data_IF_971586212684
#
_entry.id   IF_971586212684
#
_cell.length_a   1.000
_cell.length_b   1.000
_cell.length_c   1.000
_cell.angle_alpha   90.00
_cell.angle_beta   90.00
_cell.angle_gamma   90.00
#
_symmetry.space_group_name_H-M   'P 1'
#
loop_
_entity.id
_entity.type
_entity.pdbx_description
1 polymer ?
#
# COMPACT_ATOMS: atom_id res chain seq x y z
N UNK A 1 -42.33 31.67 -27.01
CA UNK A 1 -40.89 32.43 -26.82
C UNK A 1 -40.57 31.22 -25.34
N UNK A 2 -39.88 30.19 -26.06
CA UNK A 2 -39.21 29.62 -24.74
C UNK A 2 -38.20 29.78 -24.42
N UNK A 3 -37.97 29.53 -23.10
CA UNK A 3 -36.57 30.11 -21.88
C UNK A 3 -35.95 29.21 -21.76
N UNK A 4 -34.98 28.55 -22.63
CA UNK A 4 -33.84 27.61 -22.16
C UNK A 4 -33.36 27.93 -20.84
N UNK A 5 -32.88 27.70 -19.79
CA UNK A 5 -32.51 28.05 -18.36
C UNK A 5 -31.47 27.13 -18.91
N UNK A 6 -30.40 27.24 -19.19
CA UNK A 6 -28.76 26.58 -19.14
C UNK A 6 -28.26 26.00 -17.38
N UNK A 7 -28.47 24.79 -17.10
CA UNK A 7 -28.01 24.50 -15.31
C UNK A 7 -26.42 24.49 -16.21
N UNK A 8 -25.65 25.46 -15.43
CA UNK A 8 -23.83 25.15 -15.89
C UNK A 8 -23.64 23.66 -14.22
N UNK A 9 -23.08 22.95 -14.91
CA UNK A 9 -22.18 22.14 -14.43
C UNK A 9 -20.80 22.49 -13.83
N UNK A 10 -20.52 22.41 -12.45
CA UNK A 10 -19.69 23.30 -11.75
C UNK A 10 -18.59 21.71 -11.22
N UNK A 11 -17.83 21.58 -12.53
CA UNK A 11 -16.95 20.48 -12.04
C UNK A 11 -16.20 21.05 -10.92
N UNK A 12 -16.03 20.25 -9.64
CA UNK A 12 -15.25 20.53 -8.18
C UNK A 12 -14.47 20.25 -8.64
N UNK A 13 -13.00 20.77 -9.37
CA UNK A 13 -11.58 20.10 -9.05
C UNK A 13 -10.96 19.84 -7.86
N UNK A 14 -11.29 18.80 -7.16
CA UNK A 14 -10.65 18.75 -5.67
C UNK A 14 -9.65 18.99 -5.73
N UNK A 15 -9.16 20.42 -5.42
CA UNK A 15 -7.68 20.39 -5.35
C UNK A 15 -7.06 19.38 -3.97
N UNK A 16 -6.35 18.46 -4.26
CA UNK A 16 -5.65 17.73 -3.61
C UNK A 16 -4.92 18.66 -2.31
N UNK A 17 -5.13 18.66 -0.96
CA UNK A 17 -4.81 19.43 -0.51
C UNK A 17 -3.39 18.46 0.00
N UNK A 18 -2.42 19.51 0.21
CA UNK A 18 -0.92 19.12 0.71
C UNK A 18 -1.18 18.38 2.18
N UNK A 19 -0.23 17.49 2.53
CA UNK A 19 -0.97 16.85 3.92
C UNK A 19 -0.17 17.99 4.91
N UNK A 20 -0.63 18.21 5.33
CA UNK A 20 -0.10 19.14 7.07
C UNK A 20 0.97 18.37 7.80
N UNK A 21 2.09 18.33 7.45
CA UNK A 21 3.05 17.54 7.70
C UNK A 21 3.16 17.71 9.68
N UNK A 22 3.36 16.65 10.40
CA UNK A 22 4.10 16.95 12.08
C UNK A 22 5.32 17.83 11.77
N UNK A 23 5.79 18.10 13.26
CA UNK A 23 6.92 19.02 13.53
C UNK A 23 7.97 17.23 13.15
N UNK A 24 7.36 15.94 13.36
CA UNK A 24 8.46 15.29 13.48
C UNK A 24 8.43 14.21 12.05
N UNK A 25 7.52 14.72 11.30
CA UNK A 25 7.32 14.20 9.49
C UNK A 25 8.73 15.04 9.03
N UNK A 26 8.47 16.31 9.50
CA UNK A 26 9.15 17.41 9.13
C UNK A 26 10.52 17.56 9.21
N UNK A 27 11.23 16.73 10.18
CA UNK A 27 12.58 16.31 10.43
C UNK A 27 13.20 15.85 8.76
N UNK A 28 12.22 15.08 8.64
CA UNK A 28 12.93 13.81 7.38
C UNK A 28 12.51 14.52 6.16
N UNK A 29 12.22 15.75 6.03
CA UNK A 29 11.48 16.31 4.41
C UNK A 29 13.15 17.56 3.91
N UNK A 30 13.56 16.87 3.48
CA UNK A 30 15.02 17.89 2.57
C UNK A 30 14.50 18.84 1.48
N UNK A 31 13.29 18.60 0.95
CA UNK A 31 12.45 20.02 -0.05
C UNK A 31 10.95 19.51 0.31
N UNK A 32 10.92 21.04 0.31
CA UNK A 32 9.72 21.10 0.79
C UNK A 32 9.22 22.92 -0.02
N UNK A 33 8.98 21.98 -1.17
CA UNK A 33 8.16 23.34 -1.98
C UNK A 33 7.20 22.77 -2.93
N UNK A 34 6.53 23.53 -3.30
CA UNK A 34 5.03 23.25 -4.29
C UNK A 34 5.08 22.59 -5.68
N UNK A 35 5.92 22.94 -5.78
CA UNK A 35 6.59 22.33 -7.45
C UNK A 35 8.03 21.94 -7.14
N UNK A 36 8.83 20.59 -7.26
CA UNK A 36 9.90 20.29 -7.28
C UNK A 36 9.93 19.63 -8.91
N UNK A 37 11.36 20.06 -9.70
CA UNK A 37 11.92 19.66 -11.12
C UNK A 37 13.31 19.01 -10.93
N UNK A 38 13.08 17.58 -11.14
CA UNK A 38 14.59 17.17 -10.79
C UNK A 38 14.78 17.12 -12.79
N UNK A 39 15.90 17.58 -13.07
CA UNK A 39 16.84 17.96 -14.30
C UNK A 39 17.63 16.89 -14.23
N UNK A 40 18.30 16.17 -15.52
CA UNK A 40 19.19 15.69 -16.47
C UNK A 40 19.39 14.08 -15.59
N UNK A 41 18.75 13.44 -15.29
CA UNK A 41 18.17 12.41 -14.41
C UNK A 41 18.06 10.92 -15.87
N UNK A 42 18.85 10.40 -15.20
CA UNK A 42 18.25 8.98 -16.38
C UNK A 42 16.84 8.38 -15.17
N UNK A 43 15.93 8.06 -15.99
CA UNK A 43 14.68 7.72 -15.74
C UNK A 43 14.63 5.84 -16.14
N UNK A 44 14.37 5.31 -15.08
CA UNK A 44 14.09 3.41 -15.04
C UNK A 44 12.81 3.59 -14.90
N UNK A 45 11.44 3.58 -15.65
CA UNK A 45 10.36 3.62 -14.77
C UNK A 45 9.23 2.77 -14.21
N UNK A 46 10.21 1.61 -14.69
CA UNK A 46 9.63 0.21 -13.67
C UNK A 46 8.82 -0.31 -14.89
N UNK A 47 8.71 -0.17 -16.25
CA UNK A 47 7.80 -0.71 -17.05
C UNK A 47 8.59 -2.03 -17.82
N UNK A 48 9.95 -2.14 -17.56
CA UNK A 48 10.76 -2.92 -18.50
C UNK A 48 11.17 -2.66 -19.40
N UNK A 49 10.98 -1.02 -19.73
CA UNK A 49 11.58 -0.43 -20.97
C UNK A 49 13.09 -0.28 -20.45
N UNK A 50 13.75 -0.10 -21.80
CA UNK A 50 15.04 0.77 -21.14
C UNK A 50 15.28 2.20 -20.93
N UNK A 51 15.89 2.23 -19.87
CA UNK A 51 16.37 3.32 -19.20
C UNK A 51 16.35 5.10 -20.07
N UNK A 52 15.67 5.92 -19.88
CA UNK A 52 16.15 7.17 -20.61
C UNK A 52 16.63 8.05 -19.82
N UNK A 53 17.67 8.26 -20.89
CA UNK A 53 18.93 9.47 -20.51
C UNK A 53 18.27 10.62 -20.16
N UNK A 54 18.78 11.16 -19.61
CA UNK A 54 19.02 12.96 -19.90
C UNK A 54 17.41 13.61 -19.54
N UNK A 55 16.73 13.00 -18.87
CA UNK A 55 15.42 13.25 -18.37
C UNK A 55 15.49 14.36 -17.30
N UNK A 56 14.03 15.18 -17.70
CA UNK A 56 13.40 16.34 -16.73
C UNK A 56 12.01 15.87 -15.97
N UNK A 57 12.29 15.72 -14.59
CA UNK A 57 10.79 15.14 -14.01
C UNK A 57 9.83 16.40 -13.10
N UNK A 58 9.12 17.12 -13.48
CA UNK A 58 8.16 18.18 -12.80
C UNK A 58 7.63 17.09 -11.84
N UNK A 59 7.43 17.69 -10.63
CA UNK A 59 6.79 17.25 -9.88
C UNK A 59 5.92 18.19 -9.32
N UNK A 60 4.46 18.00 -8.79
CA UNK A 60 3.87 19.16 -8.46
C UNK A 60 2.39 18.76 -7.42
N UNK A 61 2.16 19.39 -6.12
CA UNK A 61 1.29 18.95 -5.60
C UNK A 61 1.40 17.47 -5.69
N UNK A 62 2.17 16.47 -4.86
CA UNK A 62 2.79 15.36 -4.64
C UNK A 62 2.55 14.38 -5.68
N UNK A 63 2.27 14.71 -7.21
CA UNK A 63 2.29 13.92 -8.19
C UNK A 63 3.12 14.35 -9.43
N UNK A 64 3.68 13.51 -10.22
CA UNK A 64 4.22 13.61 -11.17
C UNK A 64 3.29 14.57 -12.58
N UNK A 65 3.78 15.50 -12.53
CA UNK A 65 2.97 16.41 -13.90
C UNK A 65 3.85 16.02 -15.01
N UNK A 66 4.32 15.56 -15.07
CA UNK A 66 5.23 15.35 -16.60
C UNK A 66 6.74 14.91 -16.17
N UNK A 67 7.53 14.19 -17.46
CA UNK A 67 8.33 13.38 -17.38
C UNK A 67 8.65 13.43 -19.23
N UNK A 68 9.88 14.36 -19.19
CA UNK A 68 10.66 14.85 -20.72
C UNK A 68 11.80 14.88 -21.16
N UNK A 69 12.29 14.72 -21.92
CA UNK A 69 13.30 15.47 -22.60
C UNK A 69 13.85 16.71 -22.24
N UNK A 70 15.28 16.74 -21.21
CA UNK A 70 15.81 18.06 -20.45
C UNK A 70 15.85 18.68 -21.66
N UNK A 71 16.28 18.98 -22.94
CA UNK A 71 16.43 19.52 -23.96
C UNK A 71 14.86 20.50 -24.46
N UNK A 72 14.06 19.67 -24.05
CA UNK A 72 12.23 20.23 -24.20
C UNK A 72 11.26 20.16 -23.59
N UNK A 73 12.06 20.41 -22.18
CA UNK A 73 11.31 20.23 -20.75
C UNK A 73 10.69 21.51 -20.91
N UNK A 74 9.61 21.89 -19.79
CA UNK A 74 8.88 23.08 -19.45
C UNK A 74 9.46 23.34 -18.18
N UNK A 75 10.42 23.64 -17.82
CA UNK A 75 10.10 24.47 -16.00
C UNK A 75 9.58 25.07 -15.63
N UNK A 76 8.57 25.22 -14.51
CA UNK A 76 8.28 26.16 -14.04
C UNK A 76 9.14 27.43 -13.53
N UNK A 77 9.19 28.60 -13.40
CA UNK A 77 9.61 29.34 -12.89
C UNK A 77 9.77 29.77 -11.49
N UNK A 78 9.03 29.61 -10.91
CA UNK A 78 8.60 29.15 -9.44
C UNK A 78 9.41 27.61 -8.48
N UNK A 79 9.69 26.83 -9.60
CA UNK A 79 9.94 25.21 -9.01
C UNK A 79 11.42 25.42 -8.81
N UNK A 80 11.61 24.64 -7.44
CA UNK A 80 12.79 24.04 -6.97
C UNK A 80 13.51 23.27 -7.95
N UNK A 81 14.56 23.88 -8.44
CA UNK A 81 15.21 22.77 -9.66
C UNK A 81 16.83 21.90 -8.53
N UNK A 82 16.16 20.63 -8.84
CA UNK A 82 17.74 19.96 -8.36
C UNK A 82 18.67 19.06 -9.78
N UNK A 83 19.39 19.93 -9.81
CA UNK A 83 20.03 19.26 -11.26
C UNK A 83 21.05 17.85 -10.60
N UNK A 84 20.49 16.82 -11.37
CA UNK A 84 20.61 15.51 -10.84
C UNK A 84 21.61 14.78 -11.69
N UNK A 85 22.46 14.98 -12.44
CA UNK A 85 23.30 14.58 -13.62
C UNK A 85 24.16 13.67 -12.80
N UNK A 86 23.71 12.10 -13.31
CA UNK A 86 24.55 11.00 -13.21
C UNK A 86 23.87 10.15 -11.63
N UNK A 87 22.63 10.99 -11.62
CA UNK A 87 21.57 10.21 -10.29
C UNK A 87 20.68 9.13 -11.44
N UNK A 88 20.15 8.28 -11.05
CA UNK A 88 18.96 7.75 -11.52
C UNK A 88 17.95 8.19 -10.58
N UNK A 89 16.69 7.86 -11.48
CA UNK A 89 15.34 7.82 -10.80
C UNK A 89 14.61 7.07 -11.22
N UNK A 90 14.34 5.83 -9.75
CA UNK A 90 13.36 4.69 -9.82
C UNK A 90 12.03 5.27 -9.35
N UNK A 91 10.76 4.29 -10.17
CA UNK A 91 9.47 4.48 -9.09
C UNK A 91 10.10 4.46 -7.50
N UNK A 92 9.21 4.98 -6.41
CA UNK A 92 9.35 4.24 -4.68
C UNK A 92 9.11 3.05 -4.86
N UNK A 93 9.63 2.13 -3.77
CA UNK A 93 9.61 0.56 -3.89
C UNK A 93 8.50 0.11 -3.49
N UNK A 94 7.84 -0.78 -3.89
CA UNK A 94 6.04 -1.54 -3.23
C UNK A 94 6.94 -2.84 -2.40
N UNK A 95 6.68 -2.83 -1.55
CA UNK A 95 6.76 -3.85 -0.45
C UNK A 95 5.15 -4.60 -0.48
N UNK A 96 5.41 -6.00 -1.05
CA UNK A 96 4.31 -6.68 -1.16
C UNK A 96 4.09 -7.61 -0.03
N UNK A 97 5.04 -7.74 0.80
CA UNK A 97 5.32 -9.13 1.83
C UNK A 97 5.77 -8.12 3.05
N UNK A 98 4.94 -7.44 3.49
CA UNK A 98 5.63 -6.89 4.94
C UNK A 98 5.15 -6.60 6.05
N UNK A 99 5.79 -7.29 7.34
CA UNK A 99 4.77 -7.62 8.49
C UNK A 99 5.19 -6.46 9.58
N UNK A 100 4.32 -5.64 10.31
CA UNK A 100 4.44 -4.77 11.16
C UNK A 100 5.13 -5.47 12.90
N UNK A 101 4.73 -6.56 12.50
CA UNK A 101 5.41 -7.29 14.26
C UNK A 101 6.86 -7.89 14.19
N UNK A 102 7.03 -8.42 15.40
CA UNK A 102 8.11 -9.05 15.46
C UNK A 102 7.92 -10.04 16.54
N UNK A 103 8.91 -11.49 16.28
CA UNK A 103 8.56 -12.75 17.17
C UNK A 103 9.25 -12.43 18.68
N UNK A 104 8.66 -12.15 19.71
CA UNK A 104 9.02 -11.89 21.03
C UNK A 104 9.39 -12.94 21.70
N UNK A 105 9.84 -14.17 21.04
CA UNK A 105 10.60 -15.43 21.48
C UNK A 105 9.35 -16.01 22.16
N UNK A 106 8.00 -16.40 22.05
CA UNK A 106 7.13 -17.17 22.63
C UNK A 106 5.65 -17.13 21.55
N UNK A 107 4.51 -17.53 22.37
CA UNK A 107 3.52 -17.77 21.26
C UNK A 107 2.62 -16.20 21.16
N UNK A 108 3.91 -14.90 20.92
CA UNK A 108 2.86 -13.60 21.17
C UNK A 108 4.08 -13.09 20.21
N UNK A 109 3.63 -12.36 19.29
CA UNK A 109 3.95 -11.48 18.79
C UNK A 109 3.69 -9.79 19.20
N UNK A 110 4.87 -8.89 19.01
CA UNK A 110 5.10 -7.51 19.11
C UNK A 110 5.03 -7.03 18.19
N UNK A 111 4.06 -5.87 18.06
CA UNK A 111 3.64 -4.73 16.84
C UNK A 111 4.83 -4.10 17.46
N UNK A 112 5.64 -3.19 16.32
CA UNK A 112 6.72 -2.80 16.18
C UNK A 112 6.23 -1.02 15.25
N UNK A 113 5.18 -0.80 15.84
CA UNK A 113 5.05 0.42 15.61
C UNK A 113 5.13 1.47 15.45
N UNK A 114 6.54 1.63 15.57
CA UNK A 114 7.21 2.59 16.07
C UNK A 114 8.33 2.90 14.87
N UNK A 115 9.24 1.57 14.54
CA UNK A 115 10.70 1.39 13.87
C UNK A 115 10.24 1.26 12.73
N UNK A 116 9.18 0.13 12.53
CA UNK A 116 9.00 -0.50 11.02
C UNK A 116 8.49 0.37 9.78
N UNK A 117 7.35 1.20 9.90
CA UNK A 117 6.99 2.21 9.23
C UNK A 117 8.17 3.40 8.75
N UNK A 118 8.91 3.38 9.63
CA UNK A 118 10.33 4.85 9.24
C UNK A 118 11.39 3.20 8.23
N UNK A 119 11.69 2.09 9.26
CA UNK A 119 12.71 1.47 8.21
C UNK A 119 12.05 1.54 7.03
N UNK A 120 10.95 1.15 7.23
CA UNK A 120 10.65 0.66 5.51
C UNK A 120 10.64 1.56 4.63
N UNK A 121 10.61 2.81 5.05
CA UNK A 121 10.39 4.41 4.15
C UNK A 121 11.89 4.85 4.01
N UNK A 122 12.66 4.30 5.05
CA UNK A 122 14.10 4.85 4.91
C UNK A 122 14.95 3.96 3.97
N UNK A 123 14.21 2.20 3.94
CA UNK A 123 14.74 1.82 2.86
C UNK A 123 14.66 1.95 1.69
N UNK A 124 13.40 3.10 0.70
CA UNK A 124 13.79 3.59 -0.33
C UNK A 124 11.70 2.71 -0.48
N UNK A 125 10.89 1.70 0.63
CA UNK A 125 9.73 1.98 0.17
C UNK A 125 9.22 3.01 0.27
N UNK A 126 8.60 3.03 -0.32
CA UNK A 126 6.80 4.08 -0.19
C UNK A 126 5.75 3.88 0.20
N UNK A 127 5.70 2.35 -0.70
CA UNK A 127 4.25 1.34 -0.09
C UNK A 127 4.41 0.05 0.32
N UNK A 128 3.52 -0.31 1.08
CA UNK A 128 3.28 -1.58 1.33
C UNK A 128 1.79 -2.47 1.35
N UNK A 129 2.11 -3.53 1.73
CA UNK A 129 0.99 -4.06 1.85
C UNK A 129 1.15 -5.30 2.98
N UNK A 130 0.58 -4.86 3.81
CA UNK A 130 1.01 -5.83 5.09
C UNK A 130 0.19 -7.48 4.79
N UNK A 131 1.04 -8.40 5.33
CA UNK A 131 0.83 -9.28 4.40
C UNK A 131 0.46 -10.76 5.63
N UNK A 132 -0.60 -10.39 6.26
CA UNK A 132 -1.34 -10.98 7.91
C UNK A 132 -0.76 -10.15 8.44
N UNK A 133 -2.24 -9.74 9.48
CA UNK A 133 -2.07 -8.90 10.45
C UNK A 133 -2.24 -9.50 12.05
N UNK A 134 -1.38 -8.91 12.74
CA UNK A 134 -1.20 -9.57 14.73
C UNK A 134 -2.19 -8.62 15.40
N UNK A 135 -1.73 -7.15 15.03
CA UNK A 135 -2.82 -6.03 15.15
C UNK A 135 -3.88 -5.65 14.51
N UNK A 136 -4.36 -6.06 13.66
CA UNK A 136 -4.61 -5.00 12.34
C UNK A 136 -5.24 -3.97 12.78
N UNK A 137 -5.73 -3.42 14.17
CA UNK A 137 -6.08 -1.86 14.78
C UNK A 137 -5.41 -1.10 15.20
N UNK A 138 -4.10 -1.76 15.18
CA UNK A 138 -2.71 -0.59 14.94
C UNK A 138 -2.28 -0.62 14.04
N UNK A 139 -2.68 -1.55 13.01
CA UNK A 139 -2.10 -1.28 11.16
C UNK A 139 -2.52 -0.03 10.91
N UNK A 140 -4.42 0.00 11.46
CA UNK A 140 -5.15 0.27 10.26
C UNK A 140 -4.85 2.50 11.52
N UNK A 141 -4.25 2.38 12.60
CA UNK A 141 -4.06 3.92 13.22
C UNK A 141 -3.01 4.06 12.89
N UNK A 142 -2.10 3.39 12.39
CA UNK A 142 -0.53 3.33 11.82
C UNK A 142 -1.06 4.23 10.42
N UNK A 143 -1.65 3.47 9.26
CA UNK A 143 -2.06 3.92 8.16
C UNK A 143 -2.58 5.04 8.48
N UNK A 144 -3.60 5.62 9.26
CA UNK A 144 -4.30 7.36 9.51
C UNK A 144 -3.38 7.76 9.68
N UNK A 145 -2.50 7.60 10.61
CA UNK A 145 -1.57 8.84 11.30
C UNK A 145 -0.16 8.65 10.26
N UNK A 146 0.13 7.93 9.09
CA UNK A 146 0.83 8.20 7.82
C UNK A 146 0.19 8.77 6.68
N UNK A 147 -1.23 8.68 6.49
CA UNK A 147 -2.28 9.13 5.42
C UNK A 147 -2.46 10.51 6.00
N UNK A 148 -2.09 11.27 7.37
CA UNK A 148 -2.69 12.53 7.86
C UNK A 148 -1.95 13.29 7.79
N UNK A 149 0.30 12.28 7.50
CA UNK A 149 1.33 13.24 7.79
C UNK A 149 1.48 13.49 9.23
N UNK A 150 1.03 12.52 10.00
CA UNK A 150 1.19 12.53 11.22
C UNK A 150 2.44 12.24 12.05
N UNK A 151 2.87 11.24 10.95
CA UNK A 151 4.10 9.65 11.46
C UNK A 151 4.77 9.76 10.00
N UNK A 152 5.99 9.41 10.51
CA UNK A 152 7.15 9.15 8.78
C UNK A 152 6.40 7.52 8.52
N UNK A 153 6.18 6.94 7.29
CA UNK A 153 5.85 5.73 6.80
C UNK A 153 5.62 5.70 5.39
N UNK A 154 5.95 4.61 4.73
CA UNK A 154 5.15 4.15 3.06
C UNK A 154 3.44 4.37 3.54
N UNK A 155 3.13 4.51 2.35
CA UNK A 155 1.38 3.63 2.18
C UNK A 155 0.91 2.69 2.52
N UNK A 156 0.44 2.55 3.31
CA UNK A 156 -0.27 1.16 4.09
C UNK A 156 -1.42 1.05 3.28
N UNK A 157 -1.32 -0.43 2.52
CA UNK A 157 -2.40 -1.35 2.45
C UNK A 157 -2.29 -2.44 3.56
N UNK A 158 -3.71 -2.48 4.19
CA UNK A 158 -3.54 -2.88 5.65
C UNK A 158 -4.43 -4.35 5.33
N UNK A 159 -3.60 -5.67 5.34
CA UNK A 159 -4.38 -7.14 5.36
C UNK A 159 -4.86 -7.14 6.90
N UNK A 160 -5.95 -7.95 6.60
CA UNK A 160 -6.99 -8.12 7.96
C UNK A 160 -5.86 -9.28 8.76
N UNK A 161 -6.65 -9.80 10.19
CA UNK A 161 -5.63 -10.55 10.54
C UNK A 161 -5.76 -11.86 9.84
N UNK A 162 -4.97 -13.09 9.90
CA UNK A 162 -5.05 -14.21 9.09
C UNK A 162 -5.38 -14.76 9.09
N UNK A 163 -6.33 -15.38 8.29
CA UNK A 163 -7.08 -16.51 7.98
C UNK A 163 -6.69 -17.75 8.07
N UNK A 164 -6.72 -18.66 9.37
CA UNK A 164 -6.60 -19.67 9.94
C UNK A 164 -7.27 -20.56 10.32
N UNK A 165 -7.17 -22.07 10.06
CA UNK A 165 -8.08 -23.13 10.41
C UNK A 165 -7.67 -23.52 11.95
N UNK A 166 -8.26 -24.60 12.35
CA UNK A 166 -8.46 -25.08 14.23
C UNK A 166 -6.75 -25.91 14.32
N UNK A 167 -5.99 -25.09 15.18
CA UNK A 167 -4.35 -25.99 15.32
C UNK A 167 -3.31 -24.94 16.07
N UNK A 168 -3.66 -23.16 15.37
CA UNK A 168 -3.47 -22.00 15.42
C UNK A 168 -2.11 -22.45 17.05
N UNK A 169 -0.90 -22.09 16.43
CA UNK A 169 0.19 -21.64 17.74
C UNK A 169 0.28 -20.48 18.43
N UNK A 170 -0.46 -19.92 17.47
CA UNK A 170 -0.01 -18.00 18.03
C UNK A 170 -1.27 -17.41 18.86
N UNK A 171 -1.48 -17.15 19.87
CA UNK A 171 -2.84 -16.72 20.83
C UNK A 171 -3.36 -15.32 20.20
N UNK A 172 -2.74 -14.80 19.33
CA UNK A 172 -3.34 -13.10 19.06
C UNK A 172 -4.13 -13.93 17.52
N UNK A 173 -4.33 -15.39 16.99
CA UNK A 173 -4.77 -15.63 15.58
C UNK A 173 -6.20 -16.51 16.34
N UNK A 174 -6.96 -15.71 15.28
CA UNK A 174 -8.43 -16.55 15.40
C UNK A 174 -8.24 -17.60 14.62
N UNK A 175 -8.66 -18.93 15.12
CA UNK A 175 -9.33 -19.98 14.77
C UNK A 175 -10.47 -20.26 14.09
N UNK A 176 -10.49 -20.30 12.56
CA UNK A 176 -11.24 -20.21 11.91
C UNK A 176 -12.56 -21.83 12.27
N UNK A 177 -13.74 -21.73 12.29
CA UNK A 177 -14.34 -22.30 12.84
C UNK A 177 -15.42 -23.43 11.80
N UNK A 178 -15.05 -22.67 10.48
CA UNK A 178 -15.94 -23.43 8.90
C UNK A 178 -16.19 -22.40 8.34
N UNK A 179 -16.77 -21.95 6.88
CA UNK A 179 -16.92 -21.38 5.73
C UNK A 179 -17.74 -20.24 6.26
N UNK A 180 -18.44 -20.19 6.98
CA UNK A 180 -19.27 -19.60 7.91
C UNK A 180 -18.40 -17.81 8.60
N UNK A 181 -17.89 -18.57 9.29
CA UNK A 181 -16.90 -18.27 10.23
C UNK A 181 -15.28 -17.34 9.34
N UNK A 182 -15.37 -17.83 8.28
CA UNK A 182 -14.50 -17.13 7.38
C UNK A 182 -15.28 -15.62 6.83
N UNK A 183 -15.97 -16.13 6.13
CA UNK A 183 -17.33 -15.21 5.64
C UNK A 183 -17.94 -14.19 6.49
N UNK A 184 -17.87 -14.04 7.66
CA UNK A 184 -17.82 -13.28 9.05
C UNK A 184 -17.01 -12.58 8.95
N UNK A 185 -15.74 -13.26 9.31
CA UNK A 185 -14.19 -12.82 10.03
C UNK A 185 -13.67 -11.34 8.53
N UNK A 186 -14.15 -12.06 7.50
CA UNK A 186 -13.27 -11.33 6.05
C UNK A 186 -14.73 -9.95 6.00
N UNK A 187 -16.01 -10.33 6.02
CA UNK A 187 -16.96 -9.01 5.96
C UNK A 187 -16.42 -7.92 7.41
N UNK A 188 -16.29 -8.44 8.07
CA UNK A 188 -16.01 -7.69 9.65
C UNK A 188 -15.04 -6.55 8.78
N UNK A 189 -14.00 -7.14 8.84
CA UNK A 189 -12.32 -6.92 8.97
C UNK A 189 -12.62 -5.55 7.37
N UNK A 190 -13.25 -5.70 6.33
CA UNK A 190 -13.23 -5.19 4.98
C UNK A 190 -14.66 -3.90 5.93
N UNK A 191 -15.58 -3.87 7.06
CA UNK A 191 -16.13 -2.86 7.13
C UNK A 191 -15.23 -2.19 8.33
N UNK A 192 -14.25 -2.79 8.69
CA UNK A 192 -13.04 -1.66 9.62
C UNK A 192 -12.41 -1.05 9.14
N UNK A 193 -11.93 -1.35 7.52
CA UNK A 193 -11.21 -0.73 6.49
C UNK A 193 -9.85 -1.37 5.85
N UNK A 194 -9.54 -2.76 6.09
CA UNK A 194 -8.84 -3.68 5.57
C UNK A 194 -9.26 -3.32 4.26
N UNK A 195 -8.13 -4.18 3.16
CA UNK A 195 -8.82 -4.03 2.14
C UNK A 195 -7.86 -5.77 1.62
N UNK A 196 -7.14 -6.47 2.19
CA UNK A 196 -6.55 -7.20 1.35
C UNK A 196 -6.78 -8.38 3.37
N UNK A 197 -6.44 -10.08 2.23
CA UNK A 197 -6.36 -11.12 3.72
C UNK A 197 -5.54 -12.07 2.99
N UNK A 198 -4.80 -12.57 4.45
CA UNK A 198 -3.93 -13.55 3.56
C UNK A 198 -4.43 -15.00 4.41
N UNK A 199 -4.97 -16.21 3.49
CA UNK A 199 -4.96 -17.41 4.17
C UNK A 199 -3.26 -17.87 4.54
N UNK A 200 -3.78 -18.63 5.72
CA UNK A 200 -2.17 -19.29 6.69
C UNK A 200 -2.74 -20.49 6.92
N UNK A 201 -1.92 -21.13 8.01
CA UNK A 201 -1.80 -22.47 8.32
C UNK A 201 -3.34 -23.47 8.45
N UNK A 202 -3.52 -24.83 8.49
CA UNK A 202 -4.30 -25.41 8.77
C UNK A 202 -6.17 -24.88 8.23
N UNK A 203 -6.22 -24.52 7.00
CA UNK A 203 -7.59 -23.48 6.80
C UNK A 203 -7.48 -24.86 5.80
N UNK A 204 -9.06 -25.04 5.55
CA UNK A 204 -9.76 -25.82 4.68
C UNK A 204 -10.17 -25.03 3.27
N UNK A 205 -10.04 -26.19 2.25
CA UNK A 205 -10.55 -25.64 1.29
C UNK A 205 -12.10 -24.45 1.48
N UNK A 206 -13.09 -25.47 1.64
CA UNK A 206 -14.38 -24.49 2.25
C UNK A 206 -14.29 -23.24 2.48
N UNK A 207 -13.30 -23.01 3.94
CA UNK A 207 -12.95 -21.74 4.35
C UNK A 207 -12.09 -20.82 3.30
N UNK A 208 -11.45 -21.61 2.39
CA UNK A 208 -10.88 -20.76 1.48
C UNK A 208 -11.67 -20.28 0.49
N UNK A 209 -12.44 -21.22 0.08
CA UNK A 209 -13.84 -20.69 -1.40
C UNK A 209 -14.26 -19.74 -0.26
N UNK A 210 -15.04 -20.15 0.30
CA UNK A 210 -15.47 -19.20 1.23
C UNK A 210 -15.56 -17.62 1.70
N UNK A 211 -13.68 -17.64 1.89
CA UNK A 211 -13.18 -16.03 2.43
C UNK A 211 -13.11 -15.48 0.68
N UNK A 212 -12.76 -16.05 -0.17
CA UNK A 212 -12.18 -15.57 -1.39
C UNK A 212 -13.67 -14.73 -1.76
N UNK A 213 -14.77 -15.53 -2.17
CA UNK A 213 -16.19 -15.28 -2.30
C UNK A 213 -16.29 -13.72 -1.87
N UNK A 214 -16.27 -13.66 -0.25
CA UNK A 214 -16.44 -12.72 0.50
C UNK A 214 -15.84 -11.59 0.23
N UNK A 215 -14.45 -11.59 0.00
CA UNK A 215 -13.54 -10.11 -0.15
C UNK A 215 -13.65 -10.32 -1.55
N UNK A 216 -14.11 -10.70 -2.47
CA UNK A 216 -13.88 -10.60 -4.34
C UNK A 216 -15.51 -9.70 -4.14
N UNK A 217 -16.47 -10.06 -3.29
CA UNK A 217 -17.39 -9.48 -3.95
C UNK A 217 -17.15 -7.86 -3.52
N UNK A 218 -16.51 -7.28 -2.75
CA UNK A 218 -15.94 -6.13 -2.04
C UNK A 218 -14.63 -5.49 -3.10
N UNK A 219 -13.85 -6.15 -4.06
CA UNK A 219 -13.05 -6.44 -4.47
C UNK A 219 -11.43 -6.55 -3.66
N UNK A 220 -11.45 -6.80 -2.48
CA UNK A 220 -10.59 -7.14 -1.93
C UNK A 220 -10.08 -8.05 -2.77
N UNK A 221 -8.48 -9.00 -1.60
CA UNK A 221 -7.72 -9.81 -2.17
C UNK A 221 -7.63 -10.79 -1.31
N UNK A 222 -7.26 -11.98 -1.79
CA UNK A 222 -6.90 -12.93 -1.09
C UNK A 222 -5.42 -13.58 -1.51
N UNK A 223 -4.10 -13.43 -0.96
CA UNK A 223 -3.60 -14.07 -0.78
C UNK A 223 -2.80 -15.15 0.18
N UNK A 224 -2.09 -15.65 -0.01
CA UNK A 224 -1.39 -17.11 0.89
C UNK A 224 -0.32 -17.85 1.33
N UNK A 225 -0.02 -18.17 2.61
CA UNK A 225 0.85 -19.14 2.77
C UNK A 225 -0.25 -20.51 2.50
N UNK A 226 0.38 -21.18 1.71
CA UNK A 226 0.27 -22.77 1.58
C UNK A 226 0.63 -23.63 2.19
N UNK A 227 0.10 -24.56 2.86
CA UNK A 227 0.46 -25.77 3.59
C UNK A 227 -0.27 -26.67 3.50
N UNK A 228 -1.76 -26.62 4.04
CA UNK A 228 -3.11 -27.41 3.91
C UNK A 228 -3.59 -27.55 2.77
N UNK A 229 -3.83 -26.83 1.73
CA UNK A 229 -4.26 -26.58 0.04
C UNK A 229 -2.95 -26.60 -0.54
N UNK A 230 -2.66 -27.19 -1.67
CA UNK A 230 -1.60 -27.11 -2.64
C UNK A 230 -1.99 -25.70 -3.88
N UNK A 231 -0.81 -25.56 -4.41
CA UNK A 231 -1.30 -24.20 -5.03
C UNK A 231 -2.20 -24.22 -6.20
N UNK A 232 -2.11 -25.70 -7.00
CA UNK A 232 -3.09 -26.17 -7.81
C UNK A 232 -4.70 -25.80 -7.53
N UNK A 233 -5.28 -25.95 -6.33
CA UNK A 233 -6.05 -26.13 -5.44
C UNK A 233 -6.52 -24.47 -4.88
N UNK A 234 -5.87 -24.32 -4.91
CA UNK A 234 -5.60 -22.75 -4.38
C UNK A 234 -5.96 -21.91 -5.59
N UNK A 235 -5.11 -22.00 -6.46
CA UNK A 235 -5.43 -21.00 -7.85
C UNK A 235 -6.96 -21.89 -8.48
N UNK A 236 -6.99 -23.02 -8.23
CA UNK A 236 -8.20 -23.17 -8.72
C UNK A 236 -10.02 -22.52 -8.07
N UNK A 237 -9.94 -22.36 -6.78
CA UNK A 237 -10.54 -21.82 -5.92
C UNK A 237 -10.51 -20.21 -6.09
N UNK A 238 -9.20 -19.30 -6.96
CA UNK A 238 -9.32 -18.24 -7.16
C UNK A 238 -8.46 -17.19 -6.55
N UNK A 239 -7.68 -17.58 -5.55
CA UNK A 239 -6.61 -16.65 -4.59
C UNK A 239 -5.85 -16.19 -5.69
N UNK A 240 -5.65 -14.62 -4.91
CA UNK A 240 -4.87 -13.62 -6.30
C UNK A 240 -3.75 -13.58 -6.15
N UNK A 241 -2.84 -13.92 -4.86
CA UNK A 241 -1.37 -14.00 -4.76
C UNK A 241 -1.08 -15.99 -3.85
N UNK A 242 -0.02 -15.99 -4.12
CA UNK A 242 1.00 -16.71 -3.44
C UNK A 242 1.81 -16.61 -3.07
N UNK A 243 2.23 -16.39 -1.39
CA UNK A 243 3.61 -16.12 -0.93
C UNK A 243 4.16 -16.79 -0.51
N UNK A 244 5.39 -16.61 -0.28
CA UNK A 244 6.69 -17.57 -0.22
C UNK A 244 6.98 -18.52 -1.13
N UNK A 245 6.46 -18.28 -2.35
CA UNK A 245 6.81 -19.39 -3.73
C UNK A 245 7.97 -19.43 -4.35
#
# INVERSE_FOLDING_TARGET
MRKLLLLGLLVLCSFAVAQNLSPEVKQFVKVDAPIVVLQHVRVIDGTGSPAREDQTIVLASGKIESVANAASASVPHDAQVLDLHGYSVIPGLVGMHDHMFYPMGNVIFGEMAFSFPRLYLAGGVTTIRTTGSLEPYTDLEIKRAIDSGAMPGPHVHVTGPYLEGKGSWALQLHQLSGPEDATKTVNYWLDEGVDNFKIYNFITADELSAAIAAAHKRSAKVTGHLCSIGFREAAALGIDDLEHG
#
